data_IF_420915613999
#
_entry.id   IF_420915613999
#
_cell.length_a   1.000
_cell.length_b   1.000
_cell.length_c   1.000
_cell.angle_alpha   90.00
_cell.angle_beta   90.00
_cell.angle_gamma   90.00
#
_symmetry.space_group_name_H-M   'P 1'
#
loop_
_entity.id
_entity.type
_entity.pdbx_description
1 polymer ?
#
# COMPACT_ATOMS: atom_id res chain seq x y z
N UNK A 1 8.23 -15.44 -3.46
CA UNK A 1 7.36 -16.89 -3.97
C UNK A 1 7.87 -18.11 -3.44
N UNK A 2 9.26 -18.34 -3.75
CA UNK A 2 10.14 -19.39 -3.56
C UNK A 2 10.11 -19.87 -2.23
N UNK A 3 10.14 -18.47 -0.88
CA UNK A 3 10.09 -19.20 0.66
C UNK A 3 8.32 -19.40 1.28
N UNK A 4 7.56 -18.64 0.37
CA UNK A 4 6.12 -19.41 0.66
C UNK A 4 5.91 -20.67 0.34
N UNK A 5 6.07 -20.82 -0.58
CA UNK A 5 6.25 -22.49 -1.19
C UNK A 5 7.08 -23.14 -0.16
N UNK A 6 8.07 -23.17 -0.14
CA UNK A 6 8.85 -23.81 0.85
C UNK A 6 8.57 -24.19 1.96
N UNK A 7 7.81 -23.05 2.92
CA UNK A 7 6.93 -23.52 4.42
C UNK A 7 5.86 -23.88 3.79
N UNK A 8 5.00 -23.75 2.92
CA UNK A 8 3.52 -24.59 3.28
C UNK A 8 2.92 -25.11 1.80
N UNK A 9 4.22 -25.41 0.82
CA UNK A 9 3.64 -26.47 0.08
C UNK A 9 2.69 -26.12 -0.87
N UNK A 10 1.69 -26.62 -1.04
CA UNK A 10 0.85 -26.55 -1.77
C UNK A 10 -0.60 -25.33 -1.27
N UNK A 11 -0.51 -25.19 -0.12
CA UNK A 11 -1.79 -24.48 0.31
C UNK A 11 -2.14 -25.47 1.38
N UNK A 12 -3.56 -24.74 1.83
CA UNK A 12 -4.34 -23.54 1.41
C UNK A 12 -3.45 -22.17 1.99
N UNK A 13 -3.08 -21.40 0.98
CA UNK A 13 -2.99 -19.94 1.31
C UNK A 13 -3.74 -18.98 1.96
N UNK A 14 -3.45 -18.22 2.73
CA UNK A 14 -4.49 -17.06 3.53
C UNK A 14 -3.33 -15.85 3.48
N UNK A 15 -3.21 -15.30 2.32
CA UNK A 15 -2.34 -13.86 2.60
C UNK A 15 -3.09 -12.80 3.14
N UNK A 16 -2.51 -11.46 4.29
CA UNK A 16 -3.33 -10.62 4.33
C UNK A 16 -1.89 -9.68 4.48
N UNK A 17 -2.25 -8.44 4.49
CA UNK A 17 -1.31 -7.09 4.50
C UNK A 17 -2.14 -5.86 4.81
N UNK A 18 -1.22 -4.76 5.28
CA UNK A 18 -1.68 -3.44 5.08
C UNK A 18 -1.36 -2.73 4.38
N UNK A 19 -1.84 -1.96 3.78
CA UNK A 19 -1.37 -0.90 3.31
C UNK A 19 -0.13 -1.69 1.63
N UNK A 20 0.92 -1.23 1.73
CA UNK A 20 1.79 -1.72 0.77
C UNK A 20 2.14 -3.23 0.98
N UNK A 21 1.89 -3.51 2.27
CA UNK A 21 1.85 -5.09 2.78
C UNK A 21 0.28 -6.13 1.76
N UNK A 22 -0.39 -5.30 1.55
CA UNK A 22 -1.72 -5.64 0.94
C UNK A 22 -1.75 -6.08 -0.53
N UNK A 23 -0.88 -4.97 -0.89
CA UNK A 23 -0.67 -4.92 -3.07
C UNK A 23 0.37 -6.08 -2.39
N UNK A 24 1.25 -6.14 -1.52
CA UNK A 24 2.53 -7.16 -1.86
C UNK A 24 1.80 -8.49 -1.99
N UNK A 25 0.67 -8.70 -0.39
CA UNK A 25 -0.09 -9.85 -0.86
C UNK A 25 -0.62 -10.24 -1.87
N UNK A 26 -1.37 -9.32 -2.58
CA UNK A 26 -2.49 -9.78 -3.96
C UNK A 26 -1.40 -9.96 -5.29
N UNK A 27 0.30 -9.46 -5.17
CA UNK A 27 1.08 -9.91 -5.83
C UNK A 27 1.07 -11.32 -5.72
N UNK A 28 1.65 -11.51 -4.63
CA UNK A 28 2.23 -12.94 -3.72
C UNK A 28 0.92 -14.26 -4.45
N UNK A 29 -0.51 -13.47 -4.12
CA UNK A 29 -1.71 -14.32 -4.70
C UNK A 29 -2.03 -14.76 -6.24
N UNK A 30 -1.24 -13.95 -6.92
CA UNK A 30 -1.59 -13.94 -8.20
C UNK A 30 -0.76 -15.17 -8.59
N UNK A 31 0.66 -14.79 -8.13
CA UNK A 31 2.00 -15.84 -8.31
C UNK A 31 1.70 -16.89 -7.79
N UNK A 32 0.89 -17.23 -6.81
CA UNK A 32 0.94 -18.84 -6.01
C UNK A 32 -0.04 -19.45 -6.98
N UNK A 33 -1.35 -18.50 -7.60
CA UNK A 33 -2.42 -18.82 -8.45
C UNK A 33 -1.81 -19.43 -9.58
N UNK A 34 -1.23 -18.46 -10.58
CA UNK A 34 0.10 -19.04 -11.85
C UNK A 34 0.44 -20.28 -11.74
N UNK A 35 1.14 -20.95 -9.95
CA UNK A 35 1.56 -21.69 -9.63
C UNK A 35 1.23 -23.09 -9.35
N UNK A 36 -0.10 -22.63 -9.68
CA UNK A 36 -1.27 -23.88 -9.29
C UNK A 36 -1.49 -24.33 -8.00
N UNK A 37 -0.99 -22.86 -7.52
CA UNK A 37 -1.22 -23.40 -5.85
C UNK A 37 -2.41 -22.64 -5.39
N UNK A 38 -2.89 -23.31 -4.02
CA UNK A 38 -3.91 -23.60 -3.56
C UNK A 38 -4.09 -22.15 -2.40
N UNK A 39 -4.74 -20.53 -2.61
CA UNK A 39 -5.17 -19.75 -2.50
C UNK A 39 -6.38 -19.66 -2.36
N UNK A 40 -6.82 -19.35 -0.84
CA UNK A 40 -8.34 -19.58 0.21
C UNK A 40 -8.65 -17.76 0.47
N UNK A 41 -8.10 -16.89 0.39
CA UNK A 41 -8.39 -15.57 0.95
C UNK A 41 -7.13 -14.80 0.86
N UNK A 42 -7.38 -13.41 0.23
CA UNK A 42 -6.55 -12.30 0.03
C UNK A 42 -6.98 -11.17 0.96
N UNK A 43 -6.60 -11.06 2.19
CA UNK A 43 -7.08 -9.40 2.64
C UNK A 43 -6.41 -8.05 2.86
N UNK A 44 -6.86 -7.42 2.02
CA UNK A 44 -6.32 -5.76 2.08
C UNK A 44 -6.86 -5.37 2.70
N UNK A 45 -5.93 -5.11 4.12
CA UNK A 45 -6.11 -3.83 5.33
C UNK A 45 -5.97 -2.78 4.71
N UNK A 46 -6.79 -1.85 4.40
CA UNK A 46 -7.09 -0.21 3.58
C UNK A 46 -5.53 -0.29 2.47
N UNK A 47 -4.91 -0.95 1.98
CA UNK A 47 -4.87 -0.92 0.55
C UNK A 47 -5.10 -0.77 -0.51
N UNK A 48 -5.96 0.51 -0.33
CA UNK A 48 -7.05 1.46 -1.37
C UNK A 48 -6.07 2.89 -2.18
N UNK A 49 -6.68 2.42 -3.50
CA UNK A 49 -5.79 3.06 -4.71
C UNK A 49 -6.17 4.95 -4.25
N UNK A 50 -5.62 5.78 -4.77
CA UNK A 50 -5.93 6.93 -5.37
C UNK A 50 -7.01 6.47 -6.47
N UNK A 51 -8.25 7.54 -5.52
CA UNK A 51 -9.23 8.17 -6.49
C UNK A 51 -9.44 8.39 -7.88
N UNK A 52 -7.91 8.77 -8.35
CA UNK A 52 -7.77 9.18 -10.00
C UNK A 52 -6.18 8.67 -10.10
N UNK A 53 -6.65 8.66 -11.32
CA UNK A 53 -4.74 8.21 -11.47
C UNK A 53 -3.46 8.85 -11.65
N UNK A 54 -2.37 8.51 -10.80
CA UNK A 54 -1.08 9.39 -10.88
C UNK A 54 -0.42 9.37 -12.16
N UNK A 55 -0.79 10.92 -12.36
CA UNK A 55 0.54 11.33 -14.05
C UNK A 55 1.78 10.42 -13.62
N UNK A 56 2.60 10.09 -14.66
CA UNK A 56 4.12 9.88 -14.03
C UNK A 56 4.76 11.06 -15.33
N UNK A 57 4.14 12.20 -15.10
CA UNK A 57 4.91 13.29 -15.84
C UNK A 57 5.77 14.30 -15.21
N UNK A 58 6.57 14.74 -15.83
CA UNK A 58 7.62 15.49 -15.37
C UNK A 58 6.90 16.54 -14.88
N UNK A 59 5.69 17.23 -15.09
CA UNK A 59 5.08 18.52 -14.27
C UNK A 59 4.77 17.46 -12.93
N UNK A 60 3.88 16.45 -12.94
CA UNK A 60 3.83 16.15 -11.80
C UNK A 60 5.15 15.46 -10.70
N UNK A 61 5.95 15.62 -11.21
CA UNK A 61 7.06 15.18 -10.99
C UNK A 61 7.34 16.76 -9.81
N UNK A 62 7.43 17.49 -10.57
CA UNK A 62 7.70 18.65 -9.75
C UNK A 62 6.37 18.97 -8.78
N UNK A 63 5.40 18.68 -9.20
CA UNK A 63 4.42 19.54 -8.24
C UNK A 63 4.17 18.21 -6.57
N UNK A 64 4.84 17.14 -7.16
CA UNK A 64 5.19 16.17 -5.90
C UNK A 64 6.30 16.63 -4.88
N UNK A 65 7.32 17.26 -5.62
CA UNK A 65 8.77 17.87 -4.77
C UNK A 65 7.77 19.25 -4.31
N UNK A 66 7.33 20.06 -4.69
CA UNK A 66 6.77 21.28 -4.53
C UNK A 66 5.94 20.94 -3.25
N UNK A 67 5.08 19.72 -3.04
CA UNK A 67 4.67 19.06 -1.92
C UNK A 67 5.35 18.96 -0.44
N UNK A 68 6.32 18.26 -1.26
CA UNK A 68 7.78 17.83 0.08
C UNK A 68 8.51 18.67 0.73
N UNK A 69 8.70 19.76 -0.47
CA UNK A 69 9.29 20.97 0.26
C UNK A 69 8.13 21.79 1.09
N UNK A 70 7.16 22.12 0.94
CA UNK A 70 6.40 22.72 1.66
C UNK A 70 6.16 22.25 2.60
N UNK A 71 6.22 21.13 2.50
CA UNK A 71 5.90 19.69 4.51
C UNK A 71 7.35 19.95 5.11
N UNK A 72 8.37 20.35 4.36
CA UNK A 72 9.99 20.85 4.96
C UNK A 72 9.78 21.68 5.64
N UNK A 73 9.56 22.95 4.87
CA UNK A 73 9.35 23.97 5.23
C UNK A 73 8.54 24.28 6.68
N UNK A 74 7.49 23.96 7.07
CA UNK A 74 6.38 23.98 7.82
C UNK A 74 6.86 23.60 8.75
N UNK A 75 7.26 21.83 8.18
CA UNK A 75 7.61 20.98 9.67
C UNK A 75 8.60 21.07 10.11
N UNK A 76 9.75 21.59 9.83
CA UNK A 76 10.96 21.51 10.18
C UNK A 76 11.62 23.19 10.46
N UNK A 77 10.63 24.29 10.02
CA UNK A 77 10.90 25.63 10.17
C UNK A 77 12.19 26.41 9.61
N UNK A 78 12.47 25.23 8.04
CA UNK A 78 13.82 25.62 7.26
C UNK A 78 13.02 25.84 6.12
N UNK A 79 14.12 26.75 5.25
CA UNK A 79 13.94 27.76 4.18
C UNK A 79 14.57 26.61 3.12
N UNK A 80 13.41 26.02 2.50
CA UNK A 80 14.23 24.88 0.99
C UNK A 80 15.02 25.81 -0.26
N UNK A 81 16.28 25.87 -0.81
CA UNK A 81 16.72 26.19 -1.59
C UNK A 81 16.10 25.92 -2.95
N UNK A 82 16.41 26.53 -3.95
CA UNK A 82 15.82 26.18 -5.25
C UNK A 82 16.18 24.98 -5.83
N UNK A 83 14.23 24.30 -6.08
CA UNK A 83 14.62 23.11 -5.87
C UNK A 83 15.36 23.00 -7.80
N UNK A 84 16.14 21.68 -7.28
CA UNK A 84 16.41 21.02 -8.71
C UNK A 84 16.03 20.34 -9.76
N UNK A 85 14.79 21.03 -10.23
CA UNK A 85 13.59 20.12 -10.76
C UNK A 85 14.23 19.07 -12.29
N UNK A 86 15.35 19.88 -13.30
CA UNK A 86 15.76 19.43 -14.28
C UNK A 86 16.65 17.88 -14.26
N UNK A 87 17.12 17.71 -13.16
CA UNK A 87 17.79 16.69 -12.49
C UNK A 87 16.54 15.57 -11.61
N UNK A 88 15.95 16.02 -11.08
CA UNK A 88 14.90 15.23 -10.15
C UNK A 88 13.90 14.26 -11.40
N UNK A 89 13.90 14.94 -12.69
CA UNK A 89 13.08 14.47 -13.78
C UNK A 89 13.33 13.42 -14.62
N UNK A 90 14.66 13.55 -14.47
CA UNK A 90 15.75 12.35 -15.33
C UNK A 90 15.99 10.95 -14.20
N UNK A 91 15.44 10.69 -13.42
CA UNK A 91 15.82 10.14 -11.55
C UNK A 91 14.60 9.17 -11.39
N UNK A 92 14.59 8.04 -11.63
CA UNK A 92 13.97 6.75 -10.46
C UNK A 92 13.51 7.72 -9.38
N UNK A 93 12.47 7.17 -8.88
CA UNK A 93 11.78 7.40 -7.59
C UNK A 93 13.13 7.12 -6.60
N UNK A 94 13.74 6.07 -6.18
CA UNK A 94 15.06 6.15 -5.65
C UNK A 94 16.06 6.95 -5.81
N UNK A 95 16.62 7.42 -6.71
CA UNK A 95 17.26 8.34 -7.41
C UNK A 95 16.93 9.76 -7.05
N UNK A 96 15.66 10.07 -6.95
CA UNK A 96 14.92 11.43 -6.39
C UNK A 96 15.30 11.66 -5.00
N UNK A 97 14.56 10.68 -4.07
CA UNK A 97 14.93 10.10 -2.59
C UNK A 97 16.48 11.02 -2.53
N UNK A 98 17.28 9.85 -3.09
CA UNK A 98 18.32 9.83 -2.50
C UNK A 98 19.47 11.26 -2.65
N UNK A 99 18.81 11.75 -4.08
CA UNK A 99 19.40 13.23 -4.55
C UNK A 99 18.70 14.40 -3.18
N UNK A 100 17.98 14.35 -3.16
CA UNK A 100 17.53 14.99 -1.86
C UNK A 100 17.73 15.31 -1.13
N UNK A 101 18.20 14.02 -0.21
CA UNK A 101 18.02 13.41 1.13
C UNK A 101 20.10 14.22 1.16
N UNK A 102 20.86 14.02 -0.29
CA UNK A 102 22.01 14.09 -0.39
C UNK A 102 22.30 16.05 -0.12
N UNK A 103 21.39 16.34 -0.56
CA UNK A 103 21.43 18.13 -0.64
C UNK A 103 20.92 18.33 0.71
N UNK A 104 19.75 17.79 1.35
CA UNK A 104 19.14 18.34 2.71
C UNK A 104 20.77 17.53 3.84
N UNK A 105 21.09 16.88 3.33
CA UNK A 105 22.74 16.57 4.26
C UNK A 105 23.83 17.51 4.49
N UNK A 106 23.57 18.43 2.72
CA UNK A 106 24.80 19.24 2.92
C UNK A 106 24.93 20.65 2.97
N UNK A 107 23.14 20.79 3.41
CA UNK A 107 22.37 21.93 3.93
C UNK A 107 22.54 22.27 5.37
N UNK A 108 23.41 21.93 6.08
CA UNK A 108 23.21 21.86 7.29
C UNK A 108 22.19 21.50 8.12
N UNK A 109 20.93 21.60 7.89
CA UNK A 109 19.86 21.64 8.89
C UNK A 109 19.88 19.75 8.99
N UNK A 110 19.88 19.63 10.35
CA UNK A 110 19.88 18.69 11.58
C UNK A 110 18.69 18.09 11.71
N UNK A 111 18.28 16.77 10.91
CA UNK A 111 17.31 16.13 11.09
C UNK A 111 17.83 14.66 11.48
N UNK A 112 17.00 14.23 12.44
CA UNK A 112 17.46 12.93 13.08
C UNK A 112 17.43 11.76 11.44
N UNK A 113 18.56 10.82 12.04
CA UNK A 113 19.12 9.79 11.09
C UNK A 113 17.47 8.99 11.03
N UNK A 114 16.92 9.08 12.08
CA UNK A 114 15.90 7.97 12.09
C UNK A 114 14.40 8.21 11.25
N UNK A 115 14.11 9.78 11.32
CA UNK A 115 13.24 10.04 10.84
C UNK A 115 13.79 10.26 8.91
N UNK A 116 14.76 10.78 8.89
CA UNK A 116 15.50 10.58 7.51
C UNK A 116 14.94 8.98 6.60
N UNK A 117 14.92 8.04 7.36
CA UNK A 117 14.98 6.92 7.33
C UNK A 117 13.37 6.69 6.92
N UNK A 118 12.96 7.25 8.23
CA UNK A 118 11.42 6.80 8.34
C UNK A 118 10.51 7.34 7.00
N UNK A 119 11.31 9.03 6.48
CA UNK A 119 10.85 9.34 4.96
C UNK A 119 10.88 8.86 4.42
N UNK A 120 11.91 8.48 3.87
CA UNK A 120 12.52 7.81 2.11
C UNK A 120 12.07 6.35 2.14
N UNK A 121 11.83 5.68 3.21
CA UNK A 121 10.66 3.92 3.32
C UNK A 121 9.51 5.01 2.66
N UNK A 122 8.93 5.76 3.94
CA UNK A 122 7.60 6.11 3.08
C UNK A 122 7.26 6.65 2.29
N UNK A 123 7.75 7.35 1.48
CA UNK A 123 8.15 7.91 0.22
C UNK A 123 8.26 6.89 -1.14
N UNK A 124 9.28 5.93 -0.44
CA UNK A 124 9.31 4.90 -1.34
C UNK A 124 8.08 3.76 -1.12
N UNK A 125 7.71 3.30 -0.46
CA UNK A 125 6.72 2.63 -0.03
C UNK A 125 5.23 3.10 -0.95
N UNK A 126 5.08 4.39 -0.59
CA UNK A 126 3.85 5.01 -1.42
C UNK A 126 3.91 4.91 -2.95
N UNK A 127 4.98 5.05 -3.37
CA UNK A 127 5.83 5.15 -4.96
C UNK A 127 5.46 4.06 -5.37
N UNK A 128 5.61 2.65 -4.86
CA UNK A 128 5.54 1.33 -4.86
C UNK A 128 4.23 0.98 -5.45
N UNK A 129 3.05 1.65 -4.38
CA UNK A 129 1.71 1.12 -4.35
C UNK A 129 1.34 2.34 -5.69
N UNK A 130 1.63 3.39 -5.77
CA UNK A 130 1.04 4.28 -6.94
C UNK A 130 1.33 3.84 -8.36
N UNK A 131 2.72 3.13 -8.33
CA UNK A 131 3.07 2.81 -9.58
C UNK A 131 3.18 1.21 -9.83
N UNK A 132 2.17 0.27 -8.61
CA UNK A 132 2.17 -1.08 -9.43
C UNK A 132 1.22 -1.06 -10.04
N UNK A 133 1.63 -2.27 -11.17
CA UNK A 133 1.12 -2.42 -12.37
C UNK A 133 -0.05 -3.53 -12.02
N UNK A 134 -1.43 -3.32 -11.55
CA UNK A 134 -2.13 -4.05 -10.93
C UNK A 134 -2.62 -5.33 -11.92
N UNK A 135 -2.54 -6.50 -11.65
CA UNK A 135 -3.09 -7.70 -12.40
C UNK A 135 -4.81 -8.46 -12.20
N UNK A 136 -5.02 -8.50 -13.10
CA UNK A 136 -6.46 -9.56 -12.89
C UNK A 136 -6.14 -10.52 -11.71
N UNK A 137 -7.17 -10.42 -10.49
CA UNK A 137 -7.15 -12.03 -9.80
C UNK A 137 -8.66 -12.27 -9.57
N UNK A 138 -8.45 -13.83 -10.09
CA UNK A 138 -9.55 -14.39 -9.71
C UNK A 138 -10.40 -15.29 -8.72
N UNK A 139 -9.26 -14.72 -7.75
CA UNK A 139 -9.46 -15.37 -6.38
C UNK A 139 -10.53 -14.47 -5.60
N UNK A 140 -11.24 -14.87 -4.67
CA UNK A 140 -11.46 -13.95 -3.69
C UNK A 140 -10.58 -13.09 -3.06
N UNK A 141 -10.95 -12.06 -2.58
CA UNK A 141 -10.62 -10.60 -2.05
C UNK A 141 -10.99 -9.86 -1.17
N UNK A 142 -11.22 -9.91 0.32
CA UNK A 142 -11.75 -8.52 1.29
C UNK A 142 -10.67 -7.53 1.28
N UNK A 143 -11.84 -6.13 0.59
CA UNK A 143 -11.02 -4.91 1.22
C UNK A 143 -11.65 -4.23 2.23
N UNK A 144 -10.79 -4.35 3.57
CA UNK A 144 -10.77 -3.39 4.87
C UNK A 144 -10.51 -2.12 4.64
N UNK A 145 -11.70 -1.40 4.30
CA UNK A 145 -11.37 -0.05 4.05
C UNK A 145 -12.06 1.17 5.06
N UNK A 146 -10.56 1.57 5.46
CA UNK A 146 -11.20 2.82 6.30
C UNK A 146 -11.96 3.83 5.73
N UNK A 147 -12.45 5.04 6.77
CA UNK A 147 -13.39 6.53 6.07
C UNK A 147 -12.36 6.89 5.19
N UNK A 148 -10.92 7.07 5.17
CA UNK A 148 -10.01 8.02 4.76
C UNK A 148 -8.80 8.04 4.96
N UNK A 149 -7.65 9.01 4.20
CA UNK A 149 -6.22 9.19 4.53
C UNK A 149 -6.37 10.21 5.65
N UNK A 150 -5.03 10.10 6.57
CA UNK A 150 -4.48 11.28 7.12
C UNK A 150 -4.05 12.50 6.64
N UNK A 151 -4.14 13.58 6.95
CA UNK A 151 -3.97 14.64 6.29
C UNK A 151 -2.48 15.13 5.40
N UNK A 152 -1.70 14.70 6.28
CA UNK A 152 -0.32 14.50 5.81
C UNK A 152 -0.06 13.69 4.35
N UNK A 153 -0.76 11.94 4.68
CA UNK A 153 -0.56 11.68 3.04
C UNK A 153 -1.53 12.09 2.02
N UNK A 154 -2.97 12.68 2.51
CA UNK A 154 -3.55 13.84 1.34
C UNK A 154 -2.51 15.07 1.18
N UNK A 155 -2.00 15.34 1.67
CA UNK A 155 -0.85 16.70 1.44
C UNK A 155 0.16 16.06 0.72
N UNK A 156 0.98 14.62 0.65
CA UNK A 156 1.71 14.50 -0.14
C UNK A 156 0.97 14.04 -1.87
N UNK A 157 -0.15 13.34 -1.68
CA UNK A 157 -0.66 12.75 -3.04
C UNK A 157 -2.31 13.02 -2.91
N UNK A 158 -3.04 14.62 -3.24
CA UNK A 158 -4.25 14.78 -2.89
C UNK A 158 -4.85 14.02 -3.68
N UNK A 159 -4.75 13.10 -4.73
CA UNK A 159 -5.68 12.36 -5.38
C UNK A 159 -6.63 11.04 -3.66
N UNK A 160 -5.54 10.64 -2.62
CA UNK A 160 -5.95 9.58 -2.00
C UNK A 160 -7.43 11.02 -1.13
N UNK A 161 -7.41 11.91 -1.08
CA UNK A 161 -8.28 12.95 -0.58
C UNK A 161 -9.70 11.88 -0.98
N UNK A 162 -9.92 11.62 -2.82
CA UNK A 162 -10.83 10.85 -3.34
C UNK A 162 -10.79 9.10 -3.12
N UNK A 163 -11.50 8.82 -2.46
CA UNK A 163 -12.00 6.75 -2.50
C UNK A 163 -12.95 6.85 -3.40
N UNK A 164 -12.53 5.78 -4.01
CA UNK A 164 -13.90 4.89 -4.99
C UNK A 164 -14.35 3.64 -3.83
N UNK A 165 -15.49 3.38 -4.54
CA UNK A 165 -16.31 2.77 -3.33
C UNK A 165 -16.10 1.17 -3.40
N UNK A 166 -15.31 0.42 -4.13
CA UNK A 166 -14.42 -0.77 -4.48
C UNK A 166 -12.80 -0.25 -4.07
N UNK A 167 -12.11 1.05 -3.58
CA UNK A 167 -11.36 1.33 -2.98
C UNK A 167 -10.26 1.58 -4.45
N UNK A 168 -11.10 1.16 -5.57
CA UNK A 168 -10.10 1.38 -6.73
C UNK A 168 -9.29 -0.28 -7.20
N UNK A 169 -10.07 -1.20 -6.74
CA UNK A 169 -9.98 -2.58 -7.24
C UNK A 169 -10.43 -3.64 -7.82
N UNK A 170 -11.95 -2.97 -8.23
CA UNK A 170 -12.74 -3.77 -8.61
C UNK A 170 -13.22 -3.87 -10.28
N UNK A 171 -11.80 -3.24 -11.03
CA UNK A 171 -11.82 -3.75 -12.22
C UNK A 171 -10.69 -4.83 -12.36
N UNK A 172 -9.84 -5.22 -11.35
CA UNK A 172 -8.70 -6.36 -11.65
C UNK A 172 -9.55 -7.54 -10.88
N UNK A 173 -10.36 -7.40 -9.90
CA UNK A 173 -11.13 -8.42 -8.95
C UNK A 173 -12.37 -8.50 -9.24
N UNK A 174 -12.66 -9.80 -9.33
CA UNK A 174 -14.22 -10.24 -9.97
C UNK A 174 -15.17 -10.51 -8.76
N UNK A 175 -14.45 -10.84 -7.86
CA UNK A 175 -14.45 -11.32 -6.47
C UNK A 175 -14.24 -10.37 -5.38
N UNK A 176 -14.72 -9.22 -5.31
CA UNK A 176 -14.50 -8.17 -4.12
C UNK A 176 -15.36 -7.92 -3.50
N UNK A 177 -15.16 -8.35 -1.79
CA UNK A 177 -15.74 -7.95 -0.67
C UNK A 177 -15.17 -6.58 -0.46
N UNK A 178 -16.03 -5.43 0.06
CA UNK A 178 -15.99 -4.64 0.78
C UNK A 178 -16.40 -4.19 2.02
N UNK A 179 -15.37 -4.39 2.93
CA UNK A 179 -15.71 -4.25 4.82
C UNK A 179 -15.41 -3.01 5.32
N UNK A 180 -16.39 -2.05 5.19
CA UNK A 180 -16.28 -0.79 6.31
C UNK A 180 -15.66 -0.89 7.49
N UNK A 181 -14.61 -0.29 7.49
CA UNK A 181 -13.68 -0.88 9.02
C UNK A 181 -13.91 0.75 10.23
N UNK A 182 -14.42 1.82 9.45
CA UNK A 182 -14.30 3.21 9.34
C UNK A 182 -12.53 3.84 9.79
N UNK A 183 -12.82 5.32 10.55
CA UNK A 183 -11.33 5.76 10.82
C UNK A 183 -10.42 5.78 10.09
N UNK A 184 -9.35 6.17 10.10
CA UNK A 184 -8.74 6.66 9.30
C UNK A 184 -7.49 5.18 8.79
N UNK A 185 -6.95 5.55 7.97
CA UNK A 185 -5.76 4.48 7.25
C UNK A 185 -4.64 4.29 8.63
N UNK A 186 -3.54 5.17 9.81
CA UNK A 186 -2.89 4.80 9.59
C UNK A 186 -4.18 4.11 11.46
N UNK A 187 -5.60 4.02 11.78
CA UNK A 187 -5.78 3.78 12.73
C UNK A 187 -6.45 2.58 11.95
N UNK A 188 -6.03 1.64 10.87
CA UNK A 188 -6.98 0.47 10.65
C UNK A 188 -6.12 -0.58 11.44
N UNK A 189 -4.83 -0.74 11.85
CA UNK A 189 -4.64 -1.68 12.71
C UNK A 189 -4.47 -1.59 14.02
N UNK A 190 -4.82 -0.46 14.45
CA UNK A 190 -5.04 -0.09 15.88
C UNK A 190 -6.25 -0.45 16.67
N UNK A 191 -6.29 -0.93 17.89
CA UNK A 191 -7.80 -0.53 18.45
C UNK A 191 -8.24 0.41 18.42
N UNK A 192 -9.65 1.16 18.80
CA UNK A 192 -10.65 -0.69 18.21
C UNK A 192 -10.87 -0.94 17.08
N UNK A 193 -10.35 -1.05 15.73
CA UNK A 193 -10.68 -0.94 14.35
C UNK A 193 -10.02 -2.18 13.93
N UNK A 194 -8.76 -2.65 14.20
CA UNK A 194 -8.59 -3.82 13.95
C UNK A 194 -9.77 -5.03 14.77
N UNK A 195 -10.12 -4.97 15.59
CA UNK A 195 -10.90 -6.28 16.12
C UNK A 195 -11.97 -5.94 15.12
N UNK A 196 -12.80 -5.30 14.27
CA UNK A 196 -13.39 -5.36 13.20
C UNK A 196 -13.09 -6.67 12.06
N UNK A 197 -11.55 -5.95 11.79
CA UNK A 197 -11.11 -6.72 11.10
C UNK A 197 -10.79 -8.05 11.07
N UNK A 198 -10.18 -8.38 12.67
CA UNK A 198 -9.99 -9.02 12.89
C UNK A 198 -11.51 -10.27 13.03
N UNK A 199 -12.84 -9.86 13.72
CA UNK A 199 -13.85 -10.98 13.23
C UNK A 199 -14.30 -11.01 12.40
N UNK A 200 -14.36 -10.49 11.14
CA UNK A 200 -14.54 -10.43 9.77
C UNK A 200 -13.73 -11.72 9.22
N UNK A 201 -12.13 -11.21 9.36
CA UNK A 201 -11.49 -12.76 9.04
C UNK A 201 -11.77 -13.76 9.51
N UNK A 202 -11.98 -13.66 11.19
CA UNK A 202 -11.95 -14.48 11.61
C UNK A 202 -13.41 -15.84 11.13
N UNK A 203 -14.45 -15.48 10.55
CA UNK A 203 -15.43 -16.14 10.14
C UNK A 203 -15.39 -16.93 8.90
N UNK A 204 -14.57 -15.85 8.20
CA UNK A 204 -13.69 -16.11 6.57
C UNK A 204 -12.74 -18.03 7.14
N UNK A 205 -11.97 -17.45 8.00
CA UNK A 205 -11.19 -18.55 8.11
C UNK A 205 -12.02 -19.74 8.68
N UNK A 206 -12.72 -19.31 9.33
CA UNK A 206 -13.53 -20.57 9.73
C UNK A 206 -14.11 -21.43 8.85
N UNK A 207 -14.51 -20.63 7.79
CA UNK A 207 -15.19 -21.13 6.87
C UNK A 207 -14.43 -22.34 5.57
N UNK A 208 -13.11 -21.17 5.53
CA UNK A 208 -12.32 -22.66 5.08
C UNK A 208 -11.64 -23.67 5.32
N UNK A 209 -11.63 -23.46 6.53
CA UNK A 209 -11.38 -24.77 7.55
C UNK A 209 -12.32 -25.76 7.32
N UNK A 210 -13.89 -25.55 7.26
CA UNK A 210 -15.20 -26.56 7.48
C UNK A 210 -14.72 -26.61 5.71
N UNK A 211 -14.19 -25.88 4.65
CA UNK A 211 -14.48 -26.22 3.74
C UNK A 211 -13.60 -27.59 3.34
N UNK A 212 -12.10 -27.63 3.58
CA UNK A 212 -11.10 -28.32 3.52
C UNK A 212 -11.36 -29.78 4.63
N UNK A 213 -12.08 -29.24 5.41
CA UNK A 213 -12.62 -30.83 6.42
C UNK A 213 -13.67 -31.43 5.33
N UNK A 214 -14.73 -30.80 4.69
CA UNK A 214 -15.47 -31.34 3.62
C UNK A 214 -14.90 -32.08 2.77
N UNK A 215 -13.61 -31.61 1.90
CA UNK A 215 -12.69 -31.98 0.95
C UNK A 215 -12.22 -33.35 1.09
N UNK A 216 -11.48 -33.50 2.92
CA UNK A 216 -10.84 -34.50 2.93
C UNK A 216 -11.63 -35.77 3.20
N UNK A 217 -13.01 -35.27 3.94
CA UNK A 217 -13.79 -36.57 4.12
C UNK A 217 -14.77 -36.95 3.41
N UNK A 218 -14.39 -36.71 1.79
CA UNK A 218 -14.94 -37.42 0.91
C UNK A 218 -14.17 -38.24 -0.61
N UNK A 219 -12.74 -38.57 -0.03
CA UNK A 219 -12.10 -39.08 0.02
C UNK A 219 -11.66 -40.17 0.47
#
# INVERSE_FOLDING_TARGET
>A
MPKLIEMQGDGPYVLVGWSLGGVLAYACAIGLRRLGKDVRFVGLIDAVRAGEEIPQTKEEIRKRWDRYAAFAEKTFNVTIPAIPYEQLEELDDEGQVRFVLDAVSQSGVQIPAGIIEHQRTSYLDNRAIDTAQIQPYDGHVTLYMADRYHDDAIMFEPRYAVRQPDGGWGEYVSDLEVVPIGGEHIQAIDEPIIAKVGEHMSRALGQIEADRTSEVGKQ
#
